data_IF_526847012324
#
_entry.id   IF_526847012324
#
_cell.length_a   1.000
_cell.length_b   1.000
_cell.length_c   1.000
_cell.angle_alpha   90.00
_cell.angle_beta   90.00
_cell.angle_gamma   90.00
#
_symmetry.space_group_name_H-M   'P 1'
#
loop_
_entity.id
_entity.type
_entity.pdbx_description
1 polymer ?
#
# COMPACT_ATOMS: atom_id res chain seq x y z
N UNK A 1 -43.00 -7.46 44.53
CA UNK A 1 -43.98 -7.47 43.59
C UNK A 1 -42.58 -7.96 41.83
N UNK A 2 -43.07 -9.34 41.94
CA UNK A 2 -43.82 -10.17 41.50
C UNK A 2 -44.40 -10.64 40.28
N UNK A 3 -43.65 -11.48 39.39
CA UNK A 3 -44.12 -12.32 38.23
C UNK A 3 -43.86 -13.55 37.52
N UNK A 4 -44.36 -14.38 37.88
CA UNK A 4 -44.94 -15.85 37.90
C UNK A 4 -44.37 -15.49 36.12
N UNK A 5 -43.52 -16.78 35.96
CA UNK A 5 -43.25 -17.57 34.50
C UNK A 5 -44.56 -18.92 34.70
N UNK A 6 -45.17 -18.71 33.83
CA UNK A 6 -46.14 -19.85 33.78
C UNK A 6 -45.64 -21.06 32.49
N UNK A 7 -45.22 -22.37 32.80
CA UNK A 7 -45.06 -23.27 31.67
C UNK A 7 -46.11 -23.38 30.27
N UNK A 8 -45.57 -23.63 29.35
CA UNK A 8 -46.12 -24.01 28.52
C UNK A 8 -46.21 -25.40 27.43
N UNK A 9 -46.87 -26.43 28.55
CA UNK A 9 -46.77 -27.39 28.06
C UNK A 9 -47.80 -27.50 26.08
N UNK A 10 -47.49 -27.86 25.79
CA UNK A 10 -48.18 -27.73 23.56
C UNK A 10 -48.40 -29.53 23.99
N UNK A 11 -49.72 -29.84 23.70
CA UNK A 11 -49.79 -31.00 23.64
C UNK A 11 -49.35 -31.43 22.42
N UNK A 12 -48.65 -32.41 21.94
CA UNK A 12 -49.37 -33.73 20.85
C UNK A 12 -50.30 -34.39 21.15
N UNK A 13 -51.21 -34.81 20.43
CA UNK A 13 -52.25 -35.89 20.21
C UNK A 13 -51.88 -36.92 19.48
N UNK A 14 -51.39 -38.22 19.78
CA UNK A 14 -51.27 -39.46 19.22
C UNK A 14 -52.78 -39.89 18.43
N UNK A 15 -52.84 -40.22 17.59
CA UNK A 15 -54.16 -41.01 17.30
C UNK A 15 -53.60 -42.49 17.20
N UNK A 16 -53.51 -42.74 18.32
CA UNK A 16 -54.16 -44.68 18.54
C UNK A 16 -54.51 -44.75 20.18
N UNK A 17 -55.84 -44.87 20.29
CA UNK A 17 -56.33 -45.36 21.32
C UNK A 17 -56.02 -46.45 22.11
N UNK A 18 -55.06 -47.15 22.93
CA UNK A 18 -55.32 -48.08 23.62
C UNK A 18 -54.91 -48.26 24.74
N UNK A 19 -55.94 -47.77 26.15
CA UNK A 19 -55.64 -47.97 27.21
C UNK A 19 -55.14 -49.65 27.73
N UNK A 20 -54.00 -49.85 28.76
CA UNK A 20 -53.39 -51.02 28.97
C UNK A 20 -52.58 -50.22 30.46
N UNK A 21 -52.87 -51.38 31.46
CA UNK A 21 -53.00 -51.34 32.34
C UNK A 21 -51.21 -51.68 33.66
N UNK A 22 -51.53 -50.54 34.61
CA UNK A 22 -50.58 -50.04 34.97
C UNK A 22 -49.76 -51.64 35.82
N UNK A 23 -48.59 -52.40 35.02
CA UNK A 23 -48.05 -53.53 35.39
C UNK A 23 -46.87 -53.15 36.28
N UNK A 24 -46.51 -53.33 38.06
CA UNK A 24 -45.68 -53.42 38.48
C UNK A 24 -44.61 -54.19 37.98
N UNK A 25 -43.75 -54.06 37.68
CA UNK A 25 -42.28 -55.20 37.62
C UNK A 25 -41.07 -54.75 38.31
N UNK A 26 -40.79 -55.90 39.06
CA UNK A 26 -39.65 -55.98 40.22
C UNK A 26 -38.34 -55.49 39.63
N UNK A 27 -37.50 -54.91 40.43
CA UNK A 27 -36.21 -55.04 40.57
C UNK A 27 -35.62 -55.89 39.39
N UNK A 28 -35.15 -55.20 37.83
CA UNK A 28 -34.50 -56.25 37.30
C UNK A 28 -32.36 -55.26 38.24
N UNK A 29 -31.92 -56.16 38.14
CA UNK A 29 -30.77 -55.19 38.36
C UNK A 29 -30.05 -55.41 36.88
N UNK A 30 -29.57 -54.10 37.25
CA UNK A 30 -28.96 -53.29 35.73
C UNK A 30 -27.41 -53.88 35.80
N UNK A 31 -26.45 -54.04 35.62
CA UNK A 31 -24.84 -54.14 35.04
C UNK A 31 -24.78 -53.28 34.42
N UNK A 32 -24.26 -52.29 35.45
CA UNK A 32 -23.49 -50.95 34.52
C UNK A 32 -22.54 -51.72 34.50
N UNK A 33 -22.58 -51.71 32.78
CA UNK A 33 -21.34 -51.80 32.12
C UNK A 33 -20.20 -50.66 32.18
N UNK A 34 -19.43 -50.97 32.95
CA UNK A 34 -18.39 -49.59 33.22
C UNK A 34 -17.92 -49.50 31.85
N UNK A 35 -18.31 -48.31 30.94
CA UNK A 35 -17.63 -47.75 29.76
C UNK A 35 -16.22 -47.40 30.53
N UNK A 36 -15.42 -48.13 29.81
CA UNK A 36 -14.14 -47.72 30.00
C UNK A 36 -14.54 -46.47 29.52
N UNK A 37 -13.79 -45.33 30.24
CA UNK A 37 -13.15 -44.15 29.78
C UNK A 37 -11.94 -43.60 29.12
N UNK A 38 -12.04 -43.65 27.92
CA UNK A 38 -11.23 -43.33 27.08
C UNK A 38 -10.45 -42.46 27.84
N UNK A 39 -9.49 -42.91 27.80
CA UNK A 39 -7.92 -42.14 28.46
C UNK A 39 -7.77 -41.11 27.36
N UNK A 40 -8.27 -40.06 27.60
CA UNK A 40 -7.47 -38.88 26.77
C UNK A 40 -6.09 -38.97 26.54
N UNK A 41 -5.40 -38.96 25.48
CA UNK A 41 -3.69 -38.89 25.51
C UNK A 41 -4.12 -37.56 26.42
N UNK A 42 -2.93 -37.84 27.52
CA UNK A 42 -2.16 -36.70 28.40
C UNK A 42 -1.47 -35.92 27.83
N UNK A 43 -1.10 -36.01 26.36
CA UNK A 43 0.11 -35.04 25.44
C UNK A 43 0.11 -33.76 25.85
N UNK A 44 -1.76 -32.63 26.00
CA UNK A 44 -1.26 -31.39 26.14
C UNK A 44 -1.96 -31.08 27.70
N UNK A 45 -1.01 -31.57 28.92
CA UNK A 45 -1.60 -31.19 29.89
C UNK A 45 -1.16 -30.47 30.94
N UNK A 46 -0.32 -29.40 29.80
CA UNK A 46 0.65 -28.36 30.74
C UNK A 46 0.78 -27.36 29.78
N UNK A 47 1.11 -26.09 30.53
CA UNK A 47 1.42 -25.01 30.09
C UNK A 47 2.75 -25.05 30.00
N UNK A 48 3.22 -25.90 30.06
CA UNK A 48 4.81 -26.19 29.80
C UNK A 48 4.82 -26.98 28.17
N UNK A 49 3.90 -27.49 27.66
CA UNK A 49 4.02 -28.61 26.76
C UNK A 49 3.79 -27.39 25.21
N UNK A 50 2.89 -26.47 26.16
CA UNK A 50 2.05 -25.27 24.88
C UNK A 50 3.21 -24.35 25.02
N UNK A 51 4.43 -24.08 25.81
CA UNK A 51 5.11 -23.59 25.74
C UNK A 51 7.01 -24.21 24.69
N UNK A 52 6.29 -25.25 25.28
CA UNK A 52 7.64 -26.09 24.36
C UNK A 52 7.09 -26.18 23.51
N UNK A 53 5.83 -26.43 22.61
CA UNK A 53 5.77 -26.59 21.15
C UNK A 53 5.81 -25.04 20.52
N UNK A 54 5.21 -23.89 21.61
CA UNK A 54 5.17 -22.68 20.89
C UNK A 54 6.91 -22.29 20.54
N UNK A 55 7.42 -22.83 21.34
CA UNK A 55 9.57 -22.49 21.28
C UNK A 55 9.38 -23.13 20.73
N UNK A 56 9.45 -24.36 19.58
CA UNK A 56 9.89 -25.27 18.62
C UNK A 56 9.65 -24.66 17.55
N UNK A 57 8.08 -24.29 17.48
CA UNK A 57 7.40 -23.21 16.03
C UNK A 57 8.38 -21.83 15.25
N UNK A 58 8.34 -21.38 16.85
CA UNK A 58 9.60 -20.01 16.55
C UNK A 58 11.00 -20.37 16.20
N UNK A 59 11.27 -21.41 16.68
CA UNK A 59 13.46 -21.92 16.64
C UNK A 59 12.83 -22.17 14.71
N UNK A 60 12.15 -23.12 14.55
CA UNK A 60 11.98 -23.51 13.24
C UNK A 60 11.59 -22.15 12.23
N UNK A 61 10.87 -21.27 12.54
CA UNK A 61 10.67 -20.12 11.77
C UNK A 61 11.71 -19.28 11.77
N UNK A 62 12.08 -19.18 13.00
CA UNK A 62 13.82 -18.46 13.03
C UNK A 62 14.89 -18.94 12.00
N UNK A 63 15.10 -20.30 12.32
CA UNK A 63 15.61 -20.68 11.22
C UNK A 63 15.35 -20.64 9.57
N UNK A 64 14.13 -21.00 9.45
CA UNK A 64 13.77 -20.53 8.13
C UNK A 64 13.92 -19.11 7.83
N UNK A 65 13.61 -18.49 8.40
CA UNK A 65 13.70 -16.77 8.09
C UNK A 65 15.25 -16.63 7.49
N UNK A 66 15.96 -17.24 9.11
CA UNK A 66 17.82 -16.73 9.00
C UNK A 66 18.61 -17.46 7.47
N UNK A 67 17.85 -18.59 7.12
CA UNK A 67 18.14 -19.69 6.19
C UNK A 67 17.56 -18.66 4.78
N UNK A 68 17.00 -18.09 4.63
CA UNK A 68 16.38 -17.40 3.37
C UNK A 68 16.95 -15.79 3.27
N UNK A 69 17.82 -15.40 4.23
CA UNK A 69 18.36 -14.39 3.96
C UNK A 69 17.79 -13.20 4.27
N UNK A 70 16.01 -13.21 4.86
CA UNK A 70 15.19 -12.25 4.62
C UNK A 70 15.51 -10.79 5.85
N UNK A 71 16.31 -11.70 7.41
CA UNK A 71 16.76 -10.82 8.42
C UNK A 71 18.50 -10.51 8.21
N UNK A 72 19.06 -10.01 6.84
CA UNK A 72 20.16 -9.33 6.83
C UNK A 72 19.39 -8.14 7.80
N UNK A 73 19.91 -8.21 9.23
CA UNK A 73 20.26 -6.72 9.54
C UNK A 73 21.50 -5.92 9.97
N UNK A 74 21.94 -6.18 8.39
CA UNK A 74 23.12 -5.51 7.87
C UNK A 74 21.82 -3.69 7.31
N UNK A 75 22.42 -3.16 8.41
CA UNK A 75 21.80 -1.68 8.09
C UNK A 75 23.01 -1.01 7.03
N UNK A 76 23.44 -1.25 6.85
CA UNK A 76 23.96 -1.04 5.71
C UNK A 76 23.09 -0.90 4.71
N UNK A 77 22.59 0.19 4.32
CA UNK A 77 21.70 0.16 2.97
C UNK A 77 22.40 -0.59 1.51
N UNK A 78 22.13 -1.25 1.48
CA UNK A 78 22.50 -1.71 0.24
C UNK A 78 21.27 -1.07 -0.24
N UNK A 79 21.77 -0.35 -1.39
CA UNK A 79 20.97 0.65 -1.78
C UNK A 79 21.21 -0.24 -2.82
N UNK A 80 19.30 -0.78 -3.12
CA UNK A 80 19.15 -1.56 -4.03
C UNK A 80 19.93 -0.90 -5.09
N UNK A 81 20.25 -2.19 -6.17
CA UNK A 81 20.66 -1.53 -7.31
C UNK A 81 19.68 -0.84 -8.08
N UNK A 82 20.07 0.81 -8.16
CA UNK A 82 18.95 1.88 -8.53
C UNK A 82 18.85 1.25 -10.12
N UNK A 83 18.10 0.41 -10.86
CA UNK A 83 17.74 0.45 -11.80
C UNK A 83 17.82 0.96 -12.41
N UNK A 84 18.87 1.09 -13.12
CA UNK A 84 19.26 2.25 -14.38
C UNK A 84 18.26 2.27 -15.69
N UNK A 85 17.49 3.27 -15.63
CA UNK A 85 16.30 3.20 -16.56
C UNK A 85 16.51 4.24 -17.58
N UNK A 86 16.37 3.61 -18.73
CA UNK A 86 16.74 4.63 -19.93
C UNK A 86 15.62 5.57 -20.42
N UNK A 87 15.97 6.14 -19.33
CA UNK A 87 14.82 7.71 -19.20
C UNK A 87 14.41 8.44 -20.43
N UNK A 88 15.76 9.10 -21.28
CA UNK A 88 15.85 8.89 -23.01
C UNK A 88 14.88 8.43 -23.82
N UNK A 89 15.35 7.56 -23.97
CA UNK A 89 14.62 6.45 -25.05
C UNK A 89 13.23 6.32 -24.38
N UNK A 90 12.74 6.15 -23.23
CA UNK A 90 11.62 6.48 -22.34
C UNK A 90 10.69 7.86 -23.12
N UNK A 91 11.09 8.81 -22.64
CA UNK A 91 10.81 9.86 -23.73
C UNK A 91 10.52 10.56 -24.48
N UNK A 92 11.33 10.05 -24.89
CA UNK A 92 11.76 10.16 -26.99
C UNK A 92 9.86 8.96 -27.35
N UNK A 93 10.35 8.11 -26.51
CA UNK A 93 8.97 7.07 -27.12
C UNK A 93 7.47 7.58 -26.94
N UNK A 94 7.91 8.66 -25.55
CA UNK A 94 6.40 9.17 -25.00
C UNK A 94 6.39 10.29 -26.14
N UNK A 95 6.92 11.19 -26.72
CA UNK A 95 6.96 12.05 -28.06
C UNK A 95 6.42 11.67 -29.18
N UNK A 96 6.67 10.29 -29.40
CA UNK A 96 6.73 9.74 -31.25
C UNK A 96 4.66 9.16 -30.62
N UNK A 97 4.53 9.06 -29.56
CA UNK A 97 3.56 8.86 -29.16
C UNK A 97 2.02 9.16 -29.33
N UNK A 98 2.52 10.88 -29.26
CA UNK A 98 1.75 11.53 -29.01
C UNK A 98 1.15 12.04 -27.37
N UNK A 99 1.50 11.63 -26.85
CA UNK A 99 1.32 11.81 -25.27
C UNK A 99 0.76 13.36 -24.81
N UNK A 100 1.19 14.02 -26.09
CA UNK A 100 1.80 15.81 -25.37
C UNK A 100 3.11 15.99 -25.57
N UNK A 101 3.17 17.35 -25.02
CA UNK A 101 4.91 17.86 -25.67
C UNK A 101 5.19 17.11 -24.63
N UNK A 102 6.80 16.78 -24.71
CA UNK A 102 7.55 15.72 -23.72
C UNK A 102 8.55 16.95 -23.66
N UNK A 103 9.05 17.11 -22.79
CA UNK A 103 10.69 17.41 -22.79
C UNK A 103 11.33 16.46 -21.79
N UNK A 104 12.52 16.48 -22.11
CA UNK A 104 13.65 15.72 -22.16
C UNK A 104 14.87 16.51 -21.34
N UNK A 105 15.26 16.35 -19.81
CA UNK A 105 15.86 17.37 -19.35
C UNK A 105 17.25 16.82 -19.26
N UNK A 106 18.18 17.57 -19.10
CA UNK A 106 20.04 16.76 -18.19
C UNK A 106 19.47 17.50 -17.49
N UNK A 107 19.27 15.95 -16.75
CA UNK A 107 19.16 15.65 -14.97
C UNK A 107 20.69 16.68 -14.56
N UNK A 108 21.08 17.27 -13.26
CA UNK A 108 21.90 18.17 -12.43
C UNK A 108 23.35 16.34 -12.28
N UNK A 109 24.52 16.59 -12.18
CA UNK A 109 25.18 15.28 -12.15
C UNK A 109 25.10 14.43 -10.74
N UNK A 110 24.99 13.19 -11.13
CA UNK A 110 25.25 12.52 -10.26
C UNK A 110 23.14 12.31 -9.50
N UNK A 111 22.66 12.34 -10.87
CA UNK A 111 21.06 12.29 -10.78
C UNK A 111 21.29 10.94 -11.53
N UNK A 112 19.84 9.53 -11.03
CA UNK A 112 19.98 8.32 -11.93
C UNK A 112 18.70 8.24 -11.34
N UNK A 113 18.22 8.08 -13.14
CA UNK A 113 16.98 7.87 -13.56
C UNK A 113 16.43 6.34 -12.26
N UNK A 114 15.36 6.31 -12.05
CA UNK A 114 15.55 4.73 -11.67
C UNK A 114 14.15 4.48 -12.00
N UNK A 115 12.86 5.21 -11.78
CA UNK A 115 11.25 4.72 -12.24
C UNK A 115 11.01 5.78 -13.96
N UNK A 116 10.79 5.28 -14.84
CA UNK A 116 9.55 5.78 -15.75
C UNK A 116 8.50 4.91 -16.56
N UNK A 117 7.36 5.83 -16.08
CA UNK A 117 5.98 5.56 -16.65
C UNK A 117 5.13 6.54 -17.33
N UNK A 118 3.61 5.63 -17.45
CA UNK A 118 3.09 6.40 -18.06
C UNK A 118 1.73 6.22 -16.98
N UNK A 119 0.64 7.46 -17.07
CA UNK A 119 -0.23 7.06 -16.04
C UNK A 119 -1.30 8.31 -16.44
N UNK A 120 -2.41 7.95 -16.08
CA UNK A 120 -3.44 8.30 -16.45
C UNK A 120 -3.49 9.29 -15.01
N UNK A 121 -4.15 10.95 -15.30
CA UNK A 121 -3.99 11.99 -14.81
C UNK A 121 -5.18 12.94 -14.97
N UNK A 122 -6.29 12.76 -14.16
CA UNK A 122 -7.46 13.57 -14.54
C UNK A 122 -8.37 12.90 -16.17
N UNK A 123 -7.83 11.75 -16.61
CA UNK A 123 -8.57 11.41 -18.16
C UNK A 123 -7.46 11.85 -18.94
N UNK A 124 -6.26 12.20 -19.05
CA UNK A 124 -5.02 12.86 -19.43
C UNK A 124 -3.97 11.74 -19.82
N UNK A 125 -3.03 11.21 -20.74
CA UNK A 125 -2.01 10.76 -20.50
C UNK A 125 -0.51 11.62 -19.59
N UNK A 126 -0.28 11.42 -18.58
CA UNK A 126 0.83 12.00 -17.91
C UNK A 126 2.29 10.89 -18.24
N UNK A 127 3.45 11.68 -18.40
CA UNK A 127 4.67 10.93 -18.10
C UNK A 127 5.33 10.92 -17.20
N UNK A 128 6.00 10.34 -16.31
CA UNK A 128 5.78 10.51 -15.13
C UNK A 128 7.82 9.76 -14.68
N UNK A 129 8.63 10.47 -14.84
CA UNK A 129 10.00 9.54 -14.51
C UNK A 129 10.52 10.18 -13.00
N UNK A 130 10.86 9.63 -12.49
CA UNK A 130 11.79 10.06 -11.50
C UNK A 130 13.41 9.09 -11.16
N UNK A 131 13.67 10.33 -9.95
CA UNK A 131 15.20 10.33 -10.27
C UNK A 131 15.93 10.36 -8.17
N UNK A 132 16.78 9.45 -8.15
CA UNK A 132 17.51 9.72 -6.77
C UNK A 132 18.67 10.65 -7.47
N UNK A 133 18.79 11.79 -6.25
CA UNK A 133 19.45 12.74 -6.09
C UNK A 133 21.08 12.21 -5.99
N UNK A 134 22.28 13.06 -6.09
CA UNK A 134 23.13 12.73 -5.18
C UNK A 134 23.26 12.91 -4.17
N UNK A 135 22.67 13.26 -3.33
CA UNK A 135 22.63 13.22 -1.62
C UNK A 135 21.67 11.92 -1.27
N UNK A 136 20.92 11.50 -2.21
CA UNK A 136 20.06 10.26 -2.00
C UNK A 136 18.49 10.52 -2.02
N UNK A 137 17.87 11.87 -2.39
CA UNK A 137 17.08 12.39 -2.13
C UNK A 137 16.38 11.89 -3.47
N UNK A 138 14.87 12.01 -3.22
CA UNK A 138 13.62 11.43 -4.45
C UNK A 138 13.40 12.44 -5.15
N UNK A 139 13.48 12.63 -6.62
CA UNK A 139 12.49 13.36 -6.99
C UNK A 139 11.78 12.72 -8.49
N UNK A 140 10.50 12.84 -8.41
CA UNK A 140 9.15 12.63 -9.12
C UNK A 140 9.06 13.79 -10.32
N UNK A 141 9.08 13.76 -11.52
CA UNK A 141 8.45 15.03 -12.45
C UNK A 141 7.53 14.40 -13.01
N UNK A 142 6.51 15.10 -12.98
CA UNK A 142 5.19 14.52 -14.11
C UNK A 142 4.69 15.59 -14.98
N UNK A 143 4.61 15.02 -16.18
CA UNK A 143 4.62 16.18 -17.84
C UNK A 143 3.30 15.62 -17.73
N UNK A 144 2.23 16.40 -18.09
CA UNK A 144 0.80 15.98 -18.58
C UNK A 144 0.48 17.43 -19.67
N UNK A 145 -0.91 17.23 -20.06
CA UNK A 145 -1.73 18.48 -20.63
C UNK A 145 -2.68 18.73 -19.59
N UNK A 146 -3.26 18.18 -18.24
CA UNK A 146 -3.70 18.86 -17.62
C UNK A 146 -3.67 20.40 -17.15
N UNK A 147 -4.53 21.11 -16.86
CA UNK A 147 -4.51 22.53 -16.65
C UNK A 147 -3.78 22.57 -15.19
N UNK A 148 -3.18 23.89 -15.20
CA UNK A 148 -2.31 24.04 -14.00
C UNK A 148 -3.09 24.19 -12.47
N UNK A 149 -3.90 24.76 -12.95
CA UNK A 149 -4.97 24.98 -11.46
C UNK A 149 -5.77 23.75 -11.32
N UNK A 150 -5.77 22.99 -11.84
CA UNK A 150 -6.21 21.46 -12.06
C UNK A 150 -5.50 20.33 -11.69
N UNK A 151 -4.21 21.11 -11.62
CA UNK A 151 -2.96 20.09 -11.63
C UNK A 151 -2.97 19.21 -10.62
N UNK A 152 -2.71 20.16 -9.54
CA UNK A 152 -2.73 19.38 -7.84
C UNK A 152 -3.76 18.32 -7.74
N UNK A 153 -5.21 18.70 -8.20
CA UNK A 153 -5.97 17.61 -7.77
C UNK A 153 -6.49 16.34 -8.41
N UNK A 154 -5.55 16.64 -9.93
CA UNK A 154 -5.61 15.49 -10.69
C UNK A 154 -4.23 14.31 -10.68
N UNK A 155 -3.25 15.16 -9.72
CA UNK A 155 -2.20 14.36 -9.28
C UNK A 155 -2.69 12.82 -8.25
N UNK A 156 -3.37 13.43 -7.26
CA UNK A 156 -3.43 12.67 -6.07
C UNK A 156 -4.89 13.16 -5.21
N UNK A 157 -5.60 12.32 -4.31
CA UNK A 157 -6.78 12.60 -4.03
C UNK A 157 -6.24 13.64 -2.92
N UNK A 158 -5.13 13.62 -2.54
CA UNK A 158 -4.75 14.46 -0.99
C UNK A 158 -4.47 16.00 -1.04
N UNK A 159 -5.57 16.12 -0.30
CA UNK A 159 -5.71 18.04 -0.11
C UNK A 159 -4.55 18.55 0.20
N UNK A 160 -4.16 19.80 -0.58
CA UNK A 160 -3.05 20.50 -0.06
C UNK A 160 -3.41 22.68 0.22
N UNK A 161 -4.06 22.59 1.14
CA UNK A 161 -4.64 24.08 1.75
C UNK A 161 -3.67 25.27 1.26
N UNK A 162 -2.47 24.56 1.67
CA UNK A 162 -0.82 25.91 1.36
C UNK A 162 -1.00 26.01 0.21
N UNK A 163 -0.98 27.24 -0.03
CA UNK A 163 -0.40 27.68 -2.02
C UNK A 163 0.37 28.64 -1.31
N UNK A 164 1.97 28.49 -2.16
CA UNK A 164 2.62 29.33 -2.05
C UNK A 164 3.08 29.81 -3.50
N UNK A 165 3.99 30.77 -3.70
CA UNK A 165 4.43 31.10 -5.35
C UNK A 165 5.84 31.03 -5.45
N UNK A 166 6.88 30.55 -5.94
CA UNK A 166 8.25 30.75 -6.28
C UNK A 166 8.41 30.81 -7.54
N UNK A 167 9.70 31.76 -8.08
CA UNK A 167 10.10 31.88 -9.42
C UNK A 167 11.21 30.97 -9.49
N UNK A 168 11.49 30.05 -10.68
CA UNK A 168 12.81 29.71 -11.30
C UNK A 168 12.52 29.78 -12.66
N UNK A 169 14.05 30.64 -13.13
CA UNK A 169 14.46 30.76 -14.47
C UNK A 169 13.31 32.02 -14.81
N UNK A 170 12.16 32.99 -14.10
CA UNK A 170 11.52 33.69 -14.96
C UNK A 170 9.83 32.77 -15.24
N UNK A 171 9.82 31.51 -14.59
CA UNK A 171 8.79 31.05 -14.47
C UNK A 171 8.04 30.44 -13.62
N UNK A 172 6.60 30.87 -13.33
CA UNK A 172 5.69 31.14 -11.72
C UNK A 172 5.72 29.79 -11.50
N UNK A 173 6.17 29.25 -10.28
CA UNK A 173 5.67 27.94 -9.70
C UNK A 173 5.15 28.19 -8.52
N UNK A 174 3.78 27.46 -8.72
CA UNK A 174 3.13 26.86 -7.54
C UNK A 174 3.09 25.92 -6.60
N UNK A 175 3.79 25.94 -5.37
CA UNK A 175 4.07 25.82 -4.96
C UNK A 175 2.71 24.70 -3.66
N UNK A 176 2.45 23.45 -3.64
CA UNK A 176 1.26 23.15 -3.29
C UNK A 176 1.55 22.21 -1.92
N UNK A 177 1.05 22.69 -0.45
CA UNK A 177 1.54 21.73 0.44
C UNK A 177 0.16 21.42 1.24
N UNK A 178 0.33 20.57 2.27
CA UNK A 178 -0.46 20.12 3.42
C UNK A 178 -0.18 20.51 4.53
N UNK A 179 -0.99 20.53 5.70
CA UNK A 179 -1.05 20.59 6.90
C UNK A 179 -0.47 18.75 7.24
N UNK A 180 -0.52 17.98 6.56
CA UNK A 180 -0.20 16.99 7.02
C UNK A 180 0.83 16.21 6.16
N UNK A 181 2.07 16.07 7.31
CA UNK A 181 3.60 15.40 6.45
C UNK A 181 3.40 14.19 6.20
N UNK A 182 2.65 13.50 5.99
CA UNK A 182 2.54 12.13 5.20
C UNK A 182 2.49 12.72 3.17
N UNK A 183 1.75 14.17 3.38
CA UNK A 183 1.41 14.56 1.82
C UNK A 183 2.36 15.53 1.21
N UNK A 184 2.95 14.59 0.32
CA UNK A 184 4.25 15.25 -0.38
C UNK A 184 3.85 16.64 -1.25
N UNK A 185 4.52 17.50 -0.82
CA UNK A 185 4.50 18.59 -1.72
C UNK A 185 4.02 18.27 -2.84
N UNK A 186 3.78 19.28 -4.16
CA UNK A 186 4.03 19.67 -5.11
C UNK A 186 4.61 21.05 -5.92
N UNK A 187 5.33 20.97 -6.61
CA UNK A 187 5.51 22.01 -7.22
C UNK A 187 4.89 22.25 -8.74
N UNK A 188 4.25 23.12 -8.75
CA UNK A 188 3.78 22.73 -10.47
C UNK A 188 3.64 24.34 -11.15
N UNK A 189 4.44 23.70 -12.30
CA UNK A 189 4.75 24.99 -13.40
C UNK A 189 3.85 25.18 -14.27
N UNK A 190 3.83 25.53 -15.22
CA UNK A 190 3.47 26.50 -16.39
C UNK A 190 4.53 26.29 -17.72
N UNK A 191 4.74 25.08 -18.41
CA UNK A 191 6.02 26.02 -19.65
C UNK A 191 5.11 26.33 -20.90
N UNK A 192 4.16 26.34 -20.98
CA UNK A 192 3.06 26.63 -22.20
C UNK A 192 2.96 25.40 -22.70
N UNK A 193 3.57 24.73 -23.18
CA UNK A 193 3.24 23.47 -24.23
C UNK A 193 2.55 22.07 -23.15
N UNK A 194 3.43 21.74 -22.06
CA UNK A 194 3.14 21.25 -20.76
C UNK A 194 3.18 21.84 -19.81
N UNK A 195 2.80 20.70 -18.72
CA UNK A 195 2.58 21.34 -17.00
C UNK A 195 3.13 20.40 -16.56
N UNK A 196 5.18 20.99 -15.43
CA UNK A 196 5.25 20.04 -15.33
C UNK A 196 4.62 20.14 -13.61
N UNK A 197 5.04 18.87 -12.92
CA UNK A 197 4.58 18.78 -11.66
C UNK A 197 5.86 18.06 -10.90
N UNK A 198 6.88 18.39 -9.80
CA UNK A 198 7.59 18.15 -9.10
C UNK A 198 7.21 17.35 -7.93
N UNK A 199 7.60 16.61 -7.79
CA UNK A 199 6.99 15.82 -6.14
C UNK A 199 8.20 15.12 -5.45
N UNK A 200 8.45 14.68 -4.18
CA UNK A 200 8.87 13.79 -4.27
C UNK A 200 9.58 14.02 -2.47
N UNK A 201 10.61 13.13 -2.30
CA UNK A 201 11.54 13.70 -0.34
C UNK A 201 12.62 14.42 -0.79
N UNK A 202 12.63 14.74 -1.75
CA UNK A 202 14.26 16.28 -1.89
C UNK A 202 14.30 17.22 -1.08
N UNK A 203 15.24 17.91 -1.24
CA UNK A 203 15.27 19.40 -0.58
C UNK A 203 14.60 20.47 -1.99
N UNK A 204 14.60 21.86 -1.08
CA UNK A 204 14.34 22.82 -2.33
C UNK A 204 15.12 23.19 -3.33
N UNK A 205 16.96 23.03 -2.83
CA UNK A 205 17.42 23.11 -4.17
C UNK A 205 17.32 21.96 -5.00
N UNK A 206 17.02 20.59 -5.15
CA UNK A 206 16.98 19.60 -5.82
C UNK A 206 15.51 20.11 -6.59
N UNK A 207 14.62 20.25 -6.44
CA UNK A 207 13.22 20.94 -6.82
C UNK A 207 13.44 21.79 -7.58
N UNK A 208 14.08 22.73 -7.25
CA UNK A 208 14.27 24.27 -8.30
C UNK A 208 15.31 23.80 -9.09
N UNK A 209 16.55 22.98 -8.95
CA UNK A 209 17.25 22.30 -10.01
C UNK A 209 16.71 21.44 -11.06
N UNK A 210 15.53 20.48 -10.87
CA UNK A 210 14.78 19.55 -11.24
C UNK A 210 13.77 20.69 -12.45
N UNK A 211 13.25 21.59 -12.11
CA UNK A 211 12.40 22.36 -12.55
C UNK A 211 13.02 23.30 -13.59
N UNK A 212 14.50 23.85 -13.51
CA UNK A 212 15.21 24.49 -13.81
C UNK A 212 15.82 23.61 -15.35
N UNK A 213 15.93 22.39 -14.96
CA UNK A 213 16.19 21.63 -15.90
C UNK A 213 15.48 21.55 -17.23
N UNK A 214 13.94 20.78 -16.56
CA UNK A 214 12.90 20.84 -17.52
C UNK A 214 12.51 22.15 -18.28
N UNK A 215 12.83 23.94 -17.66
CA UNK A 215 12.38 24.61 -18.52
C UNK A 215 13.33 24.81 -19.37
N UNK A 216 14.69 25.01 -19.25
CA UNK A 216 15.54 24.71 -20.03
C UNK A 216 16.09 24.28 -21.63
N UNK A 217 15.05 22.65 -20.94
CA UNK A 217 14.80 21.89 -22.15
C UNK A 217 13.92 21.55 -23.01
N UNK A 218 14.22 21.57 -24.64
CA UNK A 218 13.28 22.19 -25.38
C UNK A 218 12.38 20.87 -25.73
N UNK A 219 11.14 20.98 -25.78
CA UNK A 219 10.30 20.13 -26.35
C UNK A 219 10.85 18.93 -27.47
N UNK A 220 10.57 17.67 -27.01
CA UNK A 220 10.60 16.93 -28.08
C UNK A 220 10.07 16.68 -29.43
N UNK A 221 10.53 16.96 -30.32
CA UNK A 221 9.36 17.19 -31.62
C UNK A 221 9.33 15.27 -31.82
N UNK A 222 7.55 15.14 -31.67
CA UNK A 222 7.13 14.03 -32.24
C UNK A 222 7.04 13.85 -33.70
N UNK A 223 7.13 13.22 -34.02
CA UNK A 223 6.98 13.07 -36.11
C UNK A 223 5.80 12.95 -36.36
#
# INVERSE_FOLDING_TARGET
MGSILRPICGGLTDLSGQKGPCGFLKAGRAILRRVAAEERPKIFEGAKDISLSLAVVVIMMLLAVGATGLCSINSETQQGAVQEVDEQTFLDTQARAGVGAIRNPEMPEGWEANAARRVDMGGENATVVSWVTADQGFVESTQTQVAADKAGEAYDSNYRGIESAREVKGHQVRVLESDDDSVRRLWVTDLGDARLIISGAANDSDFEAATAAFIDAAPVAGK
#
